data_IF_764921381362
#
_entry.id   IF_764921381362
#
_cell.length_a   1.000
_cell.length_b   1.000
_cell.length_c   1.000
_cell.angle_alpha   90.00
_cell.angle_beta   90.00
_cell.angle_gamma   90.00
#
_symmetry.space_group_name_H-M   'P 1'
#
loop_
_entity.id
_entity.type
_entity.pdbx_description
1 polymer ?
#
# COMPACT_ATOMS: atom_id res chain seq x y z
N UNK A 1 -12.05 9.79 0.04
CA UNK A 1 -11.17 9.41 -0.61
C UNK A 1 -12.05 8.24 -1.33
N UNK A 2 -11.46 8.23 -2.59
CA UNK A 2 -12.48 6.80 -3.39
C UNK A 2 -11.56 5.59 -3.14
N UNK A 3 -11.48 4.88 -2.92
CA UNK A 3 -10.16 3.67 -2.98
C UNK A 3 -11.13 2.52 -3.94
N UNK A 4 -10.27 2.89 -5.36
CA UNK A 4 -10.40 1.28 -6.21
C UNK A 4 -9.45 0.40 -5.75
N UNK A 5 -9.93 -0.34 -5.22
CA UNK A 5 -8.84 -1.37 -5.38
C UNK A 5 -8.63 -2.69 -5.30
N UNK A 6 -8.37 -3.65 -6.98
CA UNK A 6 -9.03 -4.83 -6.82
C UNK A 6 -8.35 -5.96 -5.99
N UNK A 7 -7.98 -5.55 -4.71
CA UNK A 7 -7.53 -7.04 -4.10
C UNK A 7 -8.85 -7.09 -3.42
N UNK A 8 -9.45 -6.88 -3.24
CA UNK A 8 -10.75 -7.19 -1.91
C UNK A 8 -11.81 -8.30 -2.74
N UNK A 9 -11.26 -9.61 -3.35
CA UNK A 9 -12.38 -10.22 -3.91
C UNK A 9 -11.92 -11.27 -3.96
N UNK A 10 -10.40 -12.21 -4.25
CA UNK A 10 -10.04 -13.06 -4.78
C UNK A 10 -9.08 -13.67 -3.63
N UNK A 11 -9.33 -13.50 -2.70
CA UNK A 11 -8.73 -14.69 -1.35
C UNK A 11 -9.22 -15.99 -1.12
N UNK A 12 -9.96 -16.29 -2.33
CA UNK A 12 -10.59 -17.46 -1.92
C UNK A 12 -9.75 -18.43 -2.64
N UNK A 13 -9.20 -19.78 -2.31
CA UNK A 13 -8.87 -20.61 -2.74
C UNK A 13 -10.23 -21.55 -3.56
N UNK A 14 -9.62 -21.89 -5.41
CA UNK A 14 -10.51 -22.28 -6.26
C UNK A 14 -11.61 -23.87 -5.14
N UNK A 15 -11.20 -24.07 -4.62
CA UNK A 15 -11.95 -25.27 -3.64
C UNK A 15 -12.97 -24.83 -2.37
N UNK A 16 -12.37 -23.71 -2.23
CA UNK A 16 -13.37 -22.81 -0.94
C UNK A 16 -14.96 -21.84 -1.91
N UNK A 17 -14.47 -21.87 -3.18
CA UNK A 17 -15.61 -20.98 -3.99
C UNK A 17 -16.16 -22.30 -4.57
N UNK A 18 -16.13 -23.36 -4.71
CA UNK A 18 -16.90 -24.27 -5.38
C UNK A 18 -17.94 -24.45 -4.01
N UNK A 19 -17.67 -24.98 -2.96
CA UNK A 19 -18.49 -24.80 -1.61
C UNK A 19 -19.62 -24.06 -1.41
N UNK A 20 -19.49 -22.75 -1.62
CA UNK A 20 -20.38 -21.39 -1.30
C UNK A 20 -20.95 -21.14 -2.60
N UNK A 21 -20.80 -21.39 -3.97
CA UNK A 21 -21.04 -20.59 -5.44
C UNK A 21 -21.32 -22.55 -6.19
N UNK A 22 -22.62 -22.87 -6.29
CA UNK A 22 -22.82 -24.09 -7.58
C UNK A 22 -22.63 -23.71 -8.79
N UNK A 23 -22.08 -24.89 -9.02
CA UNK A 23 -21.94 -24.47 -10.71
C UNK A 23 -23.11 -23.51 -11.60
N UNK A 24 -24.14 -23.89 -11.07
CA UNK A 24 -25.42 -23.55 -11.39
C UNK A 24 -25.57 -21.89 -11.44
N UNK A 25 -24.88 -21.43 -10.20
CA UNK A 25 -25.43 -19.76 -10.29
C UNK A 25 -24.18 -19.33 -10.91
N UNK A 26 -22.69 -19.94 -11.29
CA UNK A 26 -21.46 -19.37 -11.53
C UNK A 26 -21.16 -19.39 -13.20
N UNK A 27 -20.99 -18.23 -14.12
CA UNK A 27 -20.74 -18.49 -14.93
C UNK A 27 -19.23 -18.96 -15.85
N UNK A 28 -18.93 -20.01 -15.97
CA UNK A 28 -17.48 -20.29 -16.23
C UNK A 28 -16.61 -19.66 -15.09
N UNK A 29 -16.31 -20.14 -14.23
CA UNK A 29 -14.91 -19.53 -13.03
C UNK A 29 -13.77 -19.87 -14.37
N UNK A 30 -13.18 -20.04 -14.98
CA UNK A 30 -12.02 -20.68 -15.92
C UNK A 30 -12.01 -18.64 -16.45
N UNK A 31 -12.73 -17.83 -16.12
CA UNK A 31 -12.56 -16.31 -16.83
C UNK A 31 -12.21 -15.60 -15.60
N UNK A 32 -12.52 -15.99 -14.35
CA UNK A 32 -12.41 -15.05 -13.43
C UNK A 32 -11.12 -15.08 -12.20
N UNK A 33 -10.49 -15.92 -12.50
CA UNK A 33 -9.15 -15.82 -12.27
C UNK A 33 -8.15 -14.98 -13.04
N UNK A 34 -8.45 -13.70 -12.88
CA UNK A 34 -7.20 -12.91 -13.07
C UNK A 34 -6.42 -13.35 -12.08
N UNK A 35 -5.18 -13.80 -12.64
CA UNK A 35 -3.77 -14.24 -11.63
C UNK A 35 -3.77 -13.19 -11.56
N UNK A 36 -3.89 -12.20 -10.59
CA UNK A 36 -2.63 -10.90 -10.46
C UNK A 36 -1.49 -11.42 -9.76
N UNK A 37 -0.41 -10.97 -11.36
CA UNK A 37 0.95 -11.28 -10.97
C UNK A 37 1.51 -10.70 -9.62
N UNK A 38 1.68 -11.24 -8.63
CA UNK A 38 2.00 -10.43 -7.32
C UNK A 38 3.30 -10.39 -7.63
N UNK A 39 3.29 -8.89 -7.46
CA UNK A 39 4.61 -7.82 -7.72
C UNK A 39 4.65 -6.93 -6.80
N UNK A 40 6.23 -6.34 -6.50
CA UNK A 40 6.41 -4.92 -6.17
C UNK A 40 6.04 -3.95 -6.90
N UNK A 41 5.37 -3.48 -6.52
CA UNK A 41 4.57 -2.04 -7.05
C UNK A 41 3.25 -2.54 -8.40
N UNK A 42 2.43 -3.81 -8.16
CA UNK A 42 2.04 -4.04 -9.55
C UNK A 42 0.54 -3.55 -10.21
N UNK A 43 0.15 -2.77 -8.95
CA UNK A 43 -0.83 -1.88 -9.22
C UNK A 43 -0.25 -0.31 -9.60
N UNK A 44 0.56 0.15 -9.78
CA UNK A 44 1.38 1.63 -9.87
C UNK A 44 1.32 1.88 -10.58
N UNK A 45 1.01 1.39 -11.98
CA UNK A 45 0.53 1.92 -13.38
C UNK A 45 -0.29 1.71 -13.59
N UNK A 46 -1.59 1.38 -13.58
CA UNK A 46 -3.19 2.43 -13.02
C UNK A 46 -3.10 3.27 -12.35
N UNK A 47 -2.15 3.66 -10.84
CA UNK A 47 -2.55 4.88 -10.40
C UNK A 47 -1.69 6.75 -11.05
N UNK A 48 -0.55 5.70 -12.18
CA UNK A 48 -0.17 7.02 -13.15
C UNK A 48 -0.64 6.80 -14.08
N UNK A 49 -1.86 6.09 -14.57
CA UNK A 49 -2.57 6.73 -15.62
C UNK A 49 -3.95 7.38 -15.30
N UNK A 50 -4.40 7.28 -14.15
CA UNK A 50 -5.22 7.76 -13.11
C UNK A 50 -5.08 9.52 -13.12
N UNK A 51 -3.72 9.62 -12.35
CA UNK A 51 -2.88 10.36 -12.38
C UNK A 51 -2.82 11.71 -13.85
N UNK A 52 -2.34 10.74 -14.82
CA UNK A 52 -2.53 11.53 -15.98
C UNK A 52 -3.40 12.18 -16.20
N UNK A 53 -4.47 11.48 -16.65
CA UNK A 53 -5.92 11.57 -16.60
C UNK A 53 -6.24 12.71 -15.76
N UNK A 54 -6.52 12.71 -14.39
CA UNK A 54 -6.75 13.54 -14.05
C UNK A 54 -6.29 14.72 -13.36
N UNK A 55 -4.92 14.57 -13.09
CA UNK A 55 -3.52 16.18 -13.31
C UNK A 55 -4.35 15.60 -11.49
N UNK A 56 -3.84 17.69 -11.22
CA UNK A 56 -3.83 17.94 -9.83
C UNK A 56 -5.22 17.98 -9.20
N UNK A 57 -6.53 17.55 -9.88
CA UNK A 57 -7.73 17.91 -9.32
C UNK A 57 -8.13 16.47 -8.34
N UNK A 58 -6.89 16.08 -8.23
CA UNK A 58 -7.16 14.62 -7.11
C UNK A 58 -6.16 14.47 -7.17
N UNK A 59 -6.06 13.82 -5.36
CA UNK A 59 -5.02 13.20 -4.79
C UNK A 59 -4.74 11.92 -4.77
N UNK A 60 -4.09 10.92 -5.35
CA UNK A 60 -3.84 9.61 -5.97
C UNK A 60 -2.48 9.28 -5.63
N UNK A 61 -2.71 7.79 -4.54
CA UNK A 61 -2.04 6.61 -3.81
C UNK A 61 -2.11 6.15 -4.26
N UNK A 62 -0.77 5.03 -4.70
CA UNK A 62 -0.28 3.88 -5.19
C UNK A 62 -0.20 2.78 -3.91
N UNK A 63 -0.82 1.90 -3.76
CA UNK A 63 -0.82 1.01 -3.14
C UNK A 63 -0.86 -0.81 -4.15
N UNK A 64 0.06 -1.23 -3.44
CA UNK A 64 0.76 -2.88 -3.81
C UNK A 64 2.21 -3.08 -3.37
N UNK A 65 2.29 -3.63 -2.51
CA UNK A 65 3.37 -4.46 -2.67
C UNK A 65 4.39 -4.20 -2.25
N UNK A 66 4.59 -2.67 -2.06
CA UNK A 66 5.74 -1.55 -1.71
C UNK A 66 5.71 -1.62 -0.15
N UNK A 67 7.05 -2.24 -0.06
CA UNK A 67 8.22 -2.57 1.12
C UNK A 67 9.15 -1.99 1.38
N UNK A 68 10.31 -1.18 0.56
CA UNK A 68 11.01 -0.52 0.96
C UNK A 68 10.99 0.74 0.84
N UNK A 69 11.68 1.81 0.60
CA UNK A 69 11.89 2.94 1.10
C UNK A 69 12.59 3.55 -0.41
N UNK A 70 13.46 2.81 -1.08
CA UNK A 70 13.88 3.41 -2.21
C UNK A 70 12.69 3.02 -3.43
N UNK A 71 12.20 1.88 -2.91
CA UNK A 71 11.05 1.85 -4.31
C UNK A 71 9.84 2.60 -4.31
N UNK A 72 9.64 3.10 -2.51
CA UNK A 72 8.26 3.92 -2.40
C UNK A 72 8.86 5.93 -3.44
N UNK A 73 9.94 5.71 -2.80
CA UNK A 73 10.32 7.05 -3.53
C UNK A 73 10.32 7.00 -5.11
N UNK A 74 10.56 5.77 -5.43
CA UNK A 74 10.94 5.54 -7.28
C UNK A 74 9.24 5.69 -7.46
N UNK A 75 8.39 5.77 -6.44
CA UNK A 75 6.99 5.69 -6.94
C UNK A 75 6.80 7.13 -6.70
N UNK A 76 6.53 7.95 -5.94
CA UNK A 76 5.96 9.12 -5.66
C UNK A 76 7.09 10.30 -6.28
N UNK A 77 8.39 10.35 -6.63
CA UNK A 77 9.26 11.02 -7.69
C UNK A 77 8.32 11.25 -9.27
N UNK A 78 7.53 10.24 -9.92
CA UNK A 78 6.92 10.60 -10.95
C UNK A 78 5.48 10.96 -10.69
N UNK A 79 5.35 11.66 -9.36
CA UNK A 79 4.13 12.66 -9.63
C UNK A 79 2.96 11.71 -9.09
N UNK A 80 3.33 10.69 -8.05
CA UNK A 80 2.17 10.13 -7.47
C UNK A 80 2.01 10.99 -6.13
N UNK A 81 1.19 11.45 -5.79
CA UNK A 81 1.11 12.17 -4.41
C UNK A 81 1.54 11.25 -2.79
N UNK A 82 1.00 10.22 -3.07
CA UNK A 82 1.67 9.48 -1.67
C UNK A 82 1.46 7.33 -2.06
N UNK A 83 2.08 7.00 -1.13
CA UNK A 83 2.55 5.54 -1.12
C UNK A 83 1.48 4.48 -0.20
N UNK A 84 0.59 3.96 -0.08
CA UNK A 84 0.13 3.00 0.84
C UNK A 84 0.63 1.90 1.02
N UNK A 85 1.49 1.69 2.52
CA UNK A 85 2.13 0.64 2.90
C UNK A 85 1.50 -0.68 3.79
N UNK A 86 0.16 -1.33 3.24
CA UNK A 86 -0.70 -1.61 4.50
C UNK A 86 0.17 -2.94 5.11
N UNK A 87 0.41 -4.44 4.40
CA UNK A 87 0.32 -5.82 4.83
C UNK A 87 2.13 -5.38 5.73
N UNK A 88 2.71 -4.52 4.86
CA UNK A 88 4.01 -4.45 5.70
C UNK A 88 4.28 -3.57 7.09
N UNK A 89 3.30 -2.60 7.14
CA UNK A 89 3.13 -2.26 8.23
C UNK A 89 2.48 -2.80 9.34
N UNK A 90 1.24 -3.50 9.17
CA UNK A 90 0.93 -4.15 9.97
C UNK A 90 2.08 -5.58 10.79
N UNK A 91 3.05 -6.11 9.68
CA UNK A 91 3.91 -6.76 10.08
C UNK A 91 5.35 -5.91 10.99
N UNK A 92 5.32 -4.80 10.56
CA UNK A 92 6.49 -4.39 11.41
C UNK A 92 5.94 -2.26 11.29
N UNK A 93 5.53 -2.00 13.02
CA UNK A 93 4.94 -0.95 13.28
C UNK A 93 5.97 0.49 12.51
N UNK A 94 7.17 0.07 12.56
CA UNK A 94 8.34 0.85 12.39
C UNK A 94 8.73 0.90 11.45
N UNK A 95 7.85 0.64 10.27
CA UNK A 95 8.55 0.71 8.76
C UNK A 95 8.88 2.08 8.18
N UNK A 96 7.92 3.03 8.59
CA UNK A 96 7.99 4.15 8.10
C UNK A 96 9.71 4.95 8.72
N UNK A 97 10.48 4.28 9.78
CA UNK A 97 11.61 4.60 10.12
C UNK A 97 12.70 3.64 9.39
N UNK A 98 12.14 2.73 8.98
CA UNK A 98 12.88 1.29 8.35
C UNK A 98 13.27 2.43 6.70
N UNK A 99 12.30 3.00 6.01
CA UNK A 99 12.41 3.60 5.10
C UNK A 99 12.82 4.97 4.60
N UNK A 100 13.19 5.67 6.54
CA UNK A 100 13.77 7.26 6.51
C UNK A 100 15.07 6.60 6.61
N UNK A 101 15.70 5.41 7.54
CA UNK A 101 17.12 5.09 7.52
C UNK A 101 17.37 4.52 6.19
N UNK A 102 16.43 3.71 5.28
CA UNK A 102 17.05 3.69 3.83
C UNK A 102 17.56 4.96 3.13
N UNK A 103 16.41 5.52 3.38
CA UNK A 103 16.49 7.17 2.33
C UNK A 103 17.66 7.91 2.96
N UNK A 104 18.03 7.60 4.04
CA UNK A 104 19.44 8.33 4.90
C UNK A 104 18.51 9.83 5.56
N UNK A 105 17.11 10.16 5.69
CA UNK A 105 16.17 11.31 6.03
C UNK A 105 16.02 10.59 7.54
N UNK A 106 16.00 11.88 8.25
CA UNK A 106 15.73 11.49 9.78
C UNK A 106 14.39 12.12 9.89
N UNK A 107 13.51 11.18 10.62
CA UNK A 107 12.66 10.83 10.92
C UNK A 107 12.18 11.29 12.59
N UNK A 108 11.19 12.15 12.93
CA UNK A 108 11.17 12.26 14.14
C UNK A 108 10.08 11.61 14.85
N UNK A 109 10.03 10.24 14.59
CA UNK A 109 9.04 9.13 15.84
C UNK A 109 9.36 9.36 17.29
N UNK A 110 9.92 9.78 17.52
CA UNK A 110 10.60 9.66 18.96
C UNK A 110 9.71 10.38 19.90
N UNK A 111 8.73 10.13 19.94
CA UNK A 111 7.65 10.93 21.12
C UNK A 111 7.30 9.92 22.19
N UNK A 112 7.97 8.29 21.66
CA UNK A 112 7.81 7.39 22.40
C UNK A 112 9.01 6.93 23.72
N UNK A 113 10.10 7.49 22.84
CA UNK A 113 11.17 6.89 23.39
C UNK A 113 12.66 8.01 23.84
N UNK A 114 12.15 9.11 23.24
CA UNK A 114 13.03 10.17 23.63
C UNK A 114 12.67 10.89 25.07
N UNK A 115 11.65 10.97 25.62
CA UNK A 115 10.36 11.58 26.96
C UNK A 115 9.61 12.81 26.34
N UNK A 116 8.88 13.03 27.29
CA UNK A 116 8.59 14.80 27.64
C UNK A 116 9.55 15.43 27.87
N UNK A 117 10.61 16.60 27.21
CA UNK A 117 11.23 17.13 27.43
C UNK A 117 11.33 17.59 29.02
N UNK A 118 12.72 17.41 29.25
CA UNK A 118 13.26 17.97 30.83
C UNK A 118 12.32 18.91 31.24
N UNK A 119 11.39 18.66 32.46
CA UNK A 119 11.33 19.83 33.51
C UNK A 119 12.25 20.59 33.71
N UNK A 120 12.21 22.13 33.33
CA UNK A 120 12.79 23.08 34.05
C UNK A 120 13.34 22.75 35.49
N UNK A 121 14.45 22.05 35.71
CA UNK A 121 14.47 22.34 37.03
C UNK A 121 15.26 24.09 37.81
N UNK A 122 14.25 24.79 37.71
CA UNK A 122 14.69 26.03 38.89
C UNK A 122 15.15 25.89 39.81
N UNK A 123 16.68 25.93 39.56
CA UNK A 123 17.51 26.00 40.44
C UNK A 123 17.54 27.81 41.41
#
# INVERSE_FOLDING_TARGET
MIRISATDWFEFSNDELKKDFPESWTASIDKFAIAIKPGPAYQVHLAKEVKKAVGDKLWITAVGGIETGPLAEKLVQPGIDAVQARRWFQQNPGLVRVFANELGVKVRIDWSFEGRGKANQIS
#
